data_IF_453383527474
#
_entry.id   IF_453383527474
#
_cell.length_a   1.000
_cell.length_b   1.000
_cell.length_c   1.000
_cell.angle_alpha   90.00
_cell.angle_beta   90.00
_cell.angle_gamma   90.00
#
_symmetry.space_group_name_H-M   'P 1'
#
loop_
_entity.id
_entity.type
_entity.pdbx_description
1 polymer ?
#
# COMPACT_ATOMS: atom_id res chain seq x y z
N UNK A 1 4.95 23.50 14.79
CA UNK A 1 6.44 22.98 14.60
C UNK A 1 6.96 22.58 12.84
N UNK A 2 7.34 23.67 11.96
CA UNK A 2 7.81 23.10 10.59
C UNK A 2 8.70 21.83 11.03
N UNK A 3 8.27 20.88 10.45
CA UNK A 3 9.74 19.86 10.27
C UNK A 3 10.35 20.77 9.59
N UNK A 4 12.05 20.50 10.10
CA UNK A 4 12.71 20.60 9.08
C UNK A 4 12.62 19.87 7.61
N UNK A 5 12.56 20.50 6.48
CA UNK A 5 12.21 20.06 5.27
C UNK A 5 13.83 19.86 5.24
N UNK A 6 14.34 18.40 5.44
CA UNK A 6 15.17 17.73 4.85
C UNK A 6 15.42 18.12 3.26
N UNK A 7 16.25 19.09 2.60
CA UNK A 7 16.03 19.52 1.11
C UNK A 7 17.55 18.17 0.77
N UNK A 8 17.25 17.91 -0.30
CA UNK A 8 18.39 16.69 -1.06
C UNK A 8 18.56 17.92 -2.38
N UNK A 9 19.28 18.03 -2.88
CA UNK A 9 19.76 18.78 -3.98
C UNK A 9 18.67 19.98 -4.42
N UNK A 10 17.96 20.62 -3.22
CA UNK A 10 17.04 21.90 -3.70
C UNK A 10 15.86 21.86 -3.88
N UNK A 11 15.21 20.22 -3.31
CA UNK A 11 14.13 19.81 -3.46
C UNK A 11 13.41 19.23 -2.10
N UNK A 12 12.56 19.71 -1.51
CA UNK A 12 12.34 19.14 -0.25
C UNK A 12 11.60 18.08 -0.17
N UNK A 13 12.42 16.60 0.22
CA UNK A 13 11.85 15.54 0.25
C UNK A 13 10.83 14.87 0.11
N UNK A 14 9.84 15.58 0.72
CA UNK A 14 8.27 14.92 0.32
C UNK A 14 8.24 15.26 -1.04
N UNK A 15 8.43 16.42 -2.10
CA UNK A 15 8.38 16.10 -3.74
C UNK A 15 9.05 15.16 -3.97
N UNK A 16 10.05 15.17 -3.66
CA UNK A 16 11.57 14.08 -4.53
C UNK A 16 10.74 12.62 -4.55
N UNK A 17 10.48 12.59 -3.01
CA UNK A 17 10.00 10.73 -2.69
C UNK A 17 8.29 10.24 -3.20
N UNK A 18 7.58 11.50 -3.65
CA UNK A 18 6.61 11.49 -4.43
C UNK A 18 6.83 11.52 -5.59
N UNK A 19 7.83 11.94 -6.44
CA UNK A 19 8.16 11.72 -7.72
C UNK A 19 8.44 10.08 -8.29
N UNK A 20 9.29 10.16 -7.22
CA UNK A 20 9.90 8.62 -6.83
C UNK A 20 8.84 7.57 -7.32
N UNK A 21 7.87 8.07 -6.44
CA UNK A 21 6.43 6.81 -6.27
C UNK A 21 6.00 6.71 -7.55
N UNK A 22 5.94 8.18 -8.35
CA UNK A 22 4.98 8.01 -9.53
C UNK A 22 5.57 7.27 -10.52
N UNK A 23 7.18 7.43 -10.70
CA UNK A 23 7.76 7.02 -11.66
C UNK A 23 8.12 5.17 -10.91
N UNK A 24 8.11 5.32 -9.97
CA UNK A 24 8.53 3.24 -9.39
C UNK A 24 7.03 2.77 -9.72
N UNK A 25 6.09 3.16 -9.24
CA UNK A 25 4.65 2.84 -10.15
C UNK A 25 4.45 2.40 -11.35
N UNK A 26 4.59 3.48 -11.64
CA UNK A 26 4.79 2.99 -13.46
C UNK A 26 5.30 2.31 -13.93
N UNK A 27 6.41 2.03 -13.80
CA UNK A 27 7.54 1.67 -14.27
C UNK A 27 6.54 -0.22 -13.63
N UNK A 28 6.27 -0.61 -12.43
CA UNK A 28 5.86 -1.67 -11.61
C UNK A 28 4.88 -2.49 -12.52
N UNK A 29 3.50 -1.33 -12.82
CA UNK A 29 2.29 -1.56 -13.89
C UNK A 29 3.19 -2.02 -15.66
N UNK A 30 3.66 -1.08 -15.48
CA UNK A 30 3.75 -1.56 -16.98
C UNK A 30 4.90 -2.97 -17.28
N UNK A 31 5.63 -3.42 -15.83
CA UNK A 31 6.47 -4.76 -16.51
C UNK A 31 5.83 -5.58 -15.76
N UNK A 32 4.85 -5.40 -14.98
CA UNK A 32 4.00 -6.60 -14.05
C UNK A 32 2.69 -6.59 -15.54
N UNK A 33 2.45 -5.94 -16.46
CA UNK A 33 1.78 -5.99 -17.55
C UNK A 33 2.63 -6.76 -18.42
N UNK A 34 3.81 -6.94 -18.64
CA UNK A 34 4.71 -7.59 -19.67
C UNK A 34 4.52 -8.74 -19.37
N UNK A 35 5.05 -9.00 -18.08
CA UNK A 35 5.47 -10.52 -17.45
C UNK A 35 4.32 -11.53 -17.18
N UNK A 36 2.59 -10.56 -17.33
CA UNK A 36 1.42 -11.29 -16.69
C UNK A 36 0.88 -11.44 -18.27
N UNK A 37 0.57 -10.77 -19.19
CA UNK A 37 -0.04 -10.46 -20.04
C UNK A 37 0.07 -11.53 -21.62
N UNK A 38 1.63 -11.07 -21.48
CA UNK A 38 1.85 -12.14 -22.36
C UNK A 38 2.64 -13.83 -22.12
N UNK A 39 2.40 -13.89 -20.76
CA UNK A 39 2.73 -15.52 -20.57
C UNK A 39 1.58 -16.19 -19.95
N UNK A 40 1.17 -17.88 -20.99
CA UNK A 40 0.34 -18.63 -20.36
C UNK A 40 0.22 -18.42 -19.00
N UNK A 41 -1.15 -18.80 -18.48
CA UNK A 41 -1.06 -18.92 -16.77
C UNK A 41 -0.90 -20.39 -16.31
N UNK A 42 -0.38 -21.07 -17.41
CA UNK A 42 0.67 -22.21 -16.55
C UNK A 42 1.65 -21.67 -16.18
N UNK A 43 2.19 -21.01 -17.00
CA UNK A 43 3.77 -20.61 -16.91
C UNK A 43 3.80 -19.14 -15.97
N UNK A 44 3.34 -19.24 -15.33
CA UNK A 44 3.22 -17.58 -14.28
C UNK A 44 3.89 -18.13 -12.93
N UNK A 45 4.64 -16.88 -12.48
CA UNK A 45 4.83 -17.23 -11.79
C UNK A 45 4.04 -16.74 -10.13
N UNK A 46 3.98 -17.63 -9.12
CA UNK A 46 3.24 -17.35 -7.88
C UNK A 46 3.05 -15.79 -7.29
N UNK A 47 2.17 -15.47 -7.29
CA UNK A 47 2.11 -13.92 -6.85
C UNK A 47 2.26 -14.18 -5.30
N UNK A 48 2.29 -15.03 -4.60
CA UNK A 48 1.92 -15.12 -3.28
C UNK A 48 3.44 -15.30 -2.76
N UNK A 49 4.59 -15.87 -3.36
CA UNK A 49 5.88 -16.37 -3.24
C UNK A 49 6.47 -14.92 -3.64
N UNK A 50 6.09 -14.20 -4.92
CA UNK A 50 6.71 -12.74 -5.11
C UNK A 50 6.49 -12.06 -4.16
N UNK A 51 5.37 -11.59 -3.75
CA UNK A 51 5.04 -10.63 -2.08
C UNK A 51 5.59 -11.31 -1.37
N UNK A 52 6.20 -12.75 -1.06
CA UNK A 52 7.10 -12.38 -0.04
C UNK A 52 8.50 -12.47 -0.20
N UNK A 53 9.05 -12.96 -1.34
CA UNK A 53 10.07 -12.27 -2.00
C UNK A 53 10.61 -10.76 -1.83
N UNK A 54 9.83 -10.26 -2.42
CA UNK A 54 9.51 -8.55 -1.88
C UNK A 54 9.98 -8.30 -0.81
N UNK A 55 9.21 -8.21 0.30
CA UNK A 55 9.33 -8.23 2.39
C UNK A 55 11.18 -8.84 2.30
N UNK A 56 11.48 -9.87 1.87
CA UNK A 56 12.85 -10.23 2.20
C UNK A 56 13.63 -9.55 1.84
N UNK A 57 13.51 -8.88 0.40
CA UNK A 57 14.62 -8.19 -0.18
C UNK A 57 14.41 -6.60 0.83
N UNK A 58 13.19 -6.33 0.91
CA UNK A 58 13.05 -5.12 1.72
C UNK A 58 14.12 -4.89 3.23
N UNK A 59 13.67 -6.16 3.98
CA UNK A 59 13.90 -6.38 4.96
C UNK A 59 15.93 -6.02 4.45
N UNK A 60 16.20 -7.01 3.66
CA UNK A 60 17.82 -7.04 3.48
C UNK A 60 17.99 -5.35 2.97
N UNK A 61 17.56 -5.05 2.37
CA UNK A 61 17.99 -2.98 2.25
C UNK A 61 18.00 -2.66 3.18
N UNK A 62 16.91 -2.58 4.21
CA UNK A 62 16.99 -2.10 5.78
C UNK A 62 17.91 -2.63 6.48
N UNK A 63 18.63 -3.78 6.31
CA UNK A 63 19.61 -3.97 7.31
C UNK A 63 20.91 -3.87 6.66
N UNK A 64 21.15 -3.51 5.15
CA UNK A 64 22.02 -3.05 5.19
C UNK A 64 22.28 -1.58 5.12
N UNK A 65 21.22 -0.37 5.32
CA UNK A 65 20.91 0.64 5.86
C UNK A 65 21.30 0.41 6.97
N UNK A 66 20.84 -0.23 8.21
CA UNK A 66 21.20 -0.03 9.47
C UNK A 66 22.69 -0.10 9.70
N UNK A 67 23.07 -1.72 9.26
CA UNK A 67 24.73 -1.39 9.21
C UNK A 67 25.60 -0.30 9.05
N UNK A 68 25.16 -0.16 7.89
CA UNK A 68 25.93 1.78 7.30
C UNK A 68 26.08 2.79 8.43
N UNK A 69 25.23 3.02 9.20
CA UNK A 69 24.75 4.13 9.84
C UNK A 69 26.14 4.11 10.95
N UNK A 70 26.00 3.33 11.91
CA UNK A 70 27.34 3.58 12.52
C UNK A 70 28.48 3.79 11.96
N UNK A 71 29.63 4.56 12.56
CA UNK A 71 30.86 4.68 12.10
C UNK A 71 31.22 3.47 11.76
N UNK A 72 32.37 3.73 10.97
CA UNK A 72 32.83 2.91 10.30
C UNK A 72 34.16 1.96 11.53
N UNK A 73 34.21 2.38 12.30
CA UNK A 73 35.08 1.65 13.60
C UNK A 73 34.37 1.32 14.54
N UNK A 74 32.63 1.48 14.73
CA UNK A 74 31.68 0.49 15.30
C UNK A 74 30.95 0.00 14.67
N UNK A 75 31.23 -0.39 13.33
CA UNK A 75 30.52 -1.32 12.05
C UNK A 75 30.76 -2.69 13.17
N UNK A 76 29.60 -3.45 13.57
CA UNK A 76 29.85 -4.85 13.79
C UNK A 76 28.42 -5.74 14.00
N UNK A 77 28.55 -6.59 12.99
CA UNK A 77 27.14 -7.67 12.71
C UNK A 77 26.90 -7.96 14.21
N UNK A 78 27.50 -7.92 14.79
CA UNK A 78 27.14 -8.43 16.21
C UNK A 78 26.44 -7.35 17.10
N UNK A 79 26.97 -6.55 17.10
CA UNK A 79 26.09 -5.34 17.53
C UNK A 79 24.90 -4.75 16.56
N UNK A 80 24.84 -5.17 15.59
CA UNK A 80 23.57 -5.34 14.41
C UNK A 80 22.44 -5.58 15.17
N UNK A 81 22.91 -7.82 15.45
CA UNK A 81 22.49 -8.15 16.11
C UNK A 81 21.69 -8.16 17.28
N UNK A 82 22.27 -7.38 18.15
CA UNK A 82 21.80 -7.56 19.47
C UNK A 82 20.71 -6.23 19.89
N UNK A 83 21.44 -4.89 18.78
CA UNK A 83 19.79 -4.16 18.45
C UNK A 83 18.91 -4.58 17.81
N UNK A 84 19.01 -5.22 17.03
CA UNK A 84 17.42 -6.03 16.11
C UNK A 84 16.85 -6.68 17.28
N UNK A 85 17.38 -7.66 17.86
CA UNK A 85 16.57 -8.89 19.17
C UNK A 85 16.47 -7.47 20.37
N UNK A 86 16.88 -6.53 20.61
CA UNK A 86 16.56 -5.84 21.81
C UNK A 86 15.01 -4.97 20.82
N UNK A 87 14.82 -4.71 19.63
CA UNK A 87 14.08 -3.77 19.30
C UNK A 87 12.78 -5.10 19.09
N UNK A 88 12.79 -5.90 18.39
CA UNK A 88 12.49 -6.94 18.04
C UNK A 88 11.72 -8.12 19.68
N UNK A 89 12.59 -8.53 20.08
CA UNK A 89 12.25 -9.29 21.38
C UNK A 89 11.81 -8.23 22.35
N UNK A 90 12.95 -7.86 22.85
CA UNK A 90 12.93 -6.93 23.78
C UNK A 90 11.94 -5.48 24.22
N UNK A 91 11.87 -5.03 23.11
CA UNK A 91 10.72 -3.88 22.53
C UNK A 91 9.53 -4.87 22.16
N UNK A 92 8.97 -6.17 22.10
CA UNK A 92 8.06 -6.64 21.98
C UNK A 92 6.20 -5.88 22.27
N UNK A 93 6.09 -5.09 22.75
CA UNK A 93 4.81 -4.52 22.87
C UNK A 93 5.12 -2.99 22.26
N UNK A 94 6.19 -2.62 21.77
CA UNK A 94 6.23 -1.66 20.16
C UNK A 94 6.54 -2.10 19.07
N UNK A 95 7.45 -3.32 19.13
CA UNK A 95 7.44 -4.27 17.59
C UNK A 95 5.40 -4.46 17.43
N UNK A 96 4.70 -5.09 17.94
CA UNK A 96 3.54 -5.60 18.39
C UNK A 96 2.73 -4.57 17.46
N UNK A 97 2.56 -3.39 18.13
CA UNK A 97 1.81 -2.31 17.56
C UNK A 97 2.59 -2.58 15.81
N UNK A 98 3.22 -2.53 15.32
CA UNK A 98 3.15 -2.96 14.07
C UNK A 98 2.77 -4.30 12.92
N UNK A 99 2.42 -5.45 13.82
CA UNK A 99 1.72 -6.06 13.56
C UNK A 99 0.51 -5.68 13.17
N UNK A 100 -0.41 -4.92 14.24
CA UNK A 100 -1.67 -4.57 13.91
C UNK A 100 -2.01 -4.15 12.13
N UNK A 101 -1.37 -3.00 11.48
CA UNK A 101 -1.39 -3.09 10.14
C UNK A 101 -1.18 -3.73 9.16
N UNK A 102 -0.20 -4.84 9.79
CA UNK A 102 0.47 -6.19 8.98
C UNK A 102 -1.02 -7.10 8.59
N UNK A 103 -1.40 -7.24 9.68
CA UNK A 103 -2.83 -8.28 9.93
C UNK A 103 -4.00 -7.26 9.20
N UNK A 104 -3.75 -6.64 9.34
CA UNK A 104 -5.15 -5.64 8.72
C UNK A 104 -4.71 -5.43 7.23
N UNK A 105 -3.65 -4.88 6.55
CA UNK A 105 -3.11 -5.86 4.91
C UNK A 105 -3.28 -7.22 4.45
N UNK A 106 -2.83 -8.46 5.19
CA UNK A 106 -3.33 -9.59 5.47
C UNK A 106 -4.77 -9.79 4.79
N UNK A 107 -5.27 -9.38 5.77
CA UNK A 107 -7.32 -9.69 5.42
C UNK A 107 -7.65 -8.58 4.35
N UNK A 108 -6.83 -7.64 4.33
CA UNK A 108 -7.67 -7.08 3.10
C UNK A 108 -7.33 -7.24 1.57
N UNK A 109 -6.13 -8.19 1.90
CA UNK A 109 -5.43 -8.45 0.63
C UNK A 109 -6.58 -9.89 0.16
N UNK A 110 -6.79 -10.81 1.09
CA UNK A 110 -7.88 -11.92 0.90
C UNK A 110 -8.90 -11.44 0.80
N UNK A 111 -9.54 -10.46 1.45
CA UNK A 111 -10.80 -9.67 0.99
C UNK A 111 -11.11 -9.43 -0.08
N UNK A 112 -9.91 -8.91 -1.23
CA UNK A 112 -9.65 -8.35 -2.66
C UNK A 112 -10.07 -9.47 -2.93
N UNK A 113 -8.76 -10.30 -3.39
CA UNK A 113 -9.58 -12.21 -3.49
C UNK A 113 -11.05 -12.06 -3.62
N UNK A 114 -11.41 -12.50 -2.27
CA UNK A 114 -13.02 -12.77 -2.42
C UNK A 114 -13.89 -11.71 -3.16
N UNK A 115 -13.82 -10.82 -3.02
CA UNK A 115 -13.76 -9.31 -3.55
C UNK A 115 -14.31 -9.71 -5.58
N UNK A 116 -12.71 -10.19 -5.69
CA UNK A 116 -12.37 -10.25 -7.32
C UNK A 116 -13.11 -11.49 -8.04
N UNK A 117 -13.42 -12.08 -6.97
CA UNK A 117 -14.04 -13.77 -7.43
C UNK A 117 -15.65 -13.44 -7.44
N UNK A 118 -16.03 -12.67 -6.98
CA UNK A 118 -17.56 -12.53 -6.66
C UNK A 118 -18.35 -11.24 -7.12
N UNK A 119 -17.41 -10.78 -7.89
CA UNK A 119 -17.94 -8.93 -8.38
C UNK A 119 -17.50 -9.20 -10.16
N UNK A 120 -18.07 -8.77 -10.93
CA UNK A 120 -17.11 -8.38 -12.27
C UNK A 120 -16.29 -7.14 -11.95
N UNK A 121 -15.09 -7.43 -12.91
CA UNK A 121 -13.74 -6.60 -13.00
C UNK A 121 -14.35 -4.80 -12.83
N UNK A 122 -15.66 -4.33 -13.55
CA UNK A 122 -15.71 -3.03 -13.25
C UNK A 122 -16.27 -2.81 -12.32
N UNK A 123 -17.33 -3.69 -11.22
CA UNK A 123 -17.47 -3.06 -10.12
C UNK A 123 -16.54 -3.14 -9.07
N UNK A 124 -15.80 -4.42 -9.48
CA UNK A 124 -14.68 -4.34 -8.27
C UNK A 124 -13.78 -2.70 -8.88
N UNK A 125 -13.09 -2.61 -9.09
CA UNK A 125 -12.15 -1.62 -9.68
C UNK A 125 -12.59 -0.07 -9.71
N UNK A 126 -13.84 0.12 -9.63
CA UNK A 126 -14.69 0.97 -9.48
C UNK A 126 -15.28 0.92 -8.06
N UNK A 127 -15.84 0.02 -7.42
CA UNK A 127 -16.04 0.08 -5.73
C UNK A 127 -14.53 0.43 -5.01
N UNK A 128 -13.27 -0.46 -5.29
CA UNK A 128 -12.49 -0.47 -4.47
C UNK A 128 -11.41 0.59 -4.46
N UNK A 129 -11.83 1.86 -5.57
CA UNK A 129 -11.43 3.61 -4.73
C UNK A 129 -11.52 4.14 -3.72
N UNK A 130 -13.19 3.36 -3.33
CA UNK A 130 -13.14 4.05 -2.15
C UNK A 130 -12.47 4.60 -0.84
N UNK A 131 -10.95 3.45 -1.38
CA UNK A 131 -10.37 3.15 -0.15
C UNK A 131 -9.98 4.77 -0.19
N UNK A 132 -9.81 5.67 -1.36
CA UNK A 132 -9.25 6.77 -0.84
C UNK A 132 -10.08 8.01 0.00
N UNK A 133 -11.16 7.72 -0.04
CA UNK A 133 -12.14 8.38 0.98
C UNK A 133 -12.16 7.61 2.60
N UNK A 134 -11.79 6.42 2.65
CA UNK A 134 -11.52 5.90 3.93
C UNK A 134 -10.17 6.61 4.53
N UNK A 135 -9.56 6.40 3.58
CA UNK A 135 -7.62 6.66 3.85
C UNK A 135 -7.88 8.52 4.27
N UNK A 136 -8.84 9.28 4.18
CA UNK A 136 -8.78 10.78 4.25
C UNK A 136 -9.40 10.55 5.30
N UNK A 137 -10.87 9.94 5.78
CA UNK A 137 -11.48 9.95 6.89
C UNK A 137 -10.95 9.42 8.03
N UNK A 138 -9.80 8.20 7.75
CA UNK A 138 -9.31 8.25 8.96
C UNK A 138 -7.97 9.11 9.05
N UNK A 139 -7.75 9.42 8.22
CA UNK A 139 -6.19 10.83 8.55
C UNK A 139 -7.01 12.31 9.57
N UNK A 140 -8.49 12.07 9.42
CA UNK A 140 -8.84 13.10 10.10
C UNK A 140 -9.31 12.85 11.51
N UNK A 141 -9.75 11.32 11.37
CA UNK A 141 -10.00 10.91 12.67
C UNK A 141 -9.29 10.29 13.65
N UNK A 142 -8.06 9.59 13.29
CA UNK A 142 -6.89 9.03 13.88
C UNK A 142 -5.68 10.04 14.07
N UNK A 143 -4.95 10.82 12.92
CA UNK A 143 -4.15 11.75 12.86
C UNK A 143 -4.78 13.24 13.39
N UNK A 144 -6.07 13.47 13.49
CA UNK A 144 -6.61 14.48 13.76
C UNK A 144 -6.20 15.68 12.69
N UNK A 145 -5.65 15.71 11.92
CA UNK A 145 -5.64 16.32 10.57
C UNK A 145 -6.69 16.92 9.98
N UNK A 146 -7.63 18.57 9.91
CA UNK A 146 -8.76 18.50 9.50
C UNK A 146 -8.27 18.83 8.07
N UNK A 147 -9.35 18.33 7.03
CA UNK A 147 -9.14 18.97 6.24
C UNK A 147 -10.52 19.51 5.77
N UNK A 148 -10.53 20.52 4.27
CA UNK A 148 -11.22 21.94 4.30
C UNK A 148 -12.62 21.06 3.36
N UNK A 149 -13.07 21.94 3.56
CA UNK A 149 -14.27 21.69 2.77
C UNK A 149 -14.05 21.16 0.88
N UNK A 150 -12.99 22.22 0.68
CA UNK A 150 -12.58 21.84 -1.14
C UNK A 150 -11.40 20.94 -1.01
N UNK A 151 -11.07 20.08 0.09
CA UNK A 151 -9.64 19.31 -0.20
C UNK A 151 -11.02 17.53 -0.52
N UNK A 152 -12.01 17.80 0.55
CA UNK A 152 -13.29 16.89 0.58
C UNK A 152 -13.75 16.53 -0.88
N UNK A 153 -14.07 17.63 -1.56
CA UNK A 153 -14.37 17.90 -2.96
C UNK A 153 -13.08 17.30 -3.50
N UNK A 154 -11.90 17.74 -3.46
CA UNK A 154 -11.08 17.49 -4.60
C UNK A 154 -10.63 15.77 -4.66
N UNK A 155 -10.94 15.46 -2.88
CA UNK A 155 -10.91 13.56 -3.13
C UNK A 155 -11.91 12.75 -3.73
N UNK A 156 -12.94 13.46 -3.36
CA UNK A 156 -14.21 13.00 -3.86
C UNK A 156 -13.95 12.82 -5.92
N UNK A 157 -13.74 14.30 -6.08
CA UNK A 157 -13.35 14.07 -8.10
C UNK A 157 -12.11 13.31 -8.65
N UNK A 158 -11.12 12.89 -7.08
CA UNK A 158 -9.89 12.15 -7.60
C UNK A 158 -10.69 10.99 -7.45
N UNK A 159 -11.43 10.13 -7.07
CA UNK A 159 -11.95 9.30 -6.17
C UNK A 159 -12.90 8.64 -7.45
N UNK A 160 -13.90 9.60 -8.08
CA UNK A 160 -14.51 9.00 -9.62
C UNK A 160 -13.53 9.54 -10.72
N UNK A 161 -12.70 10.25 -10.78
CA UNK A 161 -11.52 10.40 -11.79
C UNK A 161 -10.97 8.64 -11.90
N UNK A 162 -10.40 8.23 -11.07
CA UNK A 162 -9.46 7.10 -10.83
C UNK A 162 -10.68 6.06 -11.63
N UNK A 163 -11.93 5.98 -11.18
CA UNK A 163 -12.76 4.78 -11.00
C UNK A 163 -12.90 4.92 -12.85
N UNK A 164 -13.11 6.03 -13.33
CA UNK A 164 -13.48 6.61 -14.63
C UNK A 164 -12.09 5.63 -16.04
N UNK A 165 -11.12 6.42 -15.15
CA UNK A 165 -9.91 5.92 -15.72
C UNK A 165 -9.64 4.08 -15.54
N UNK A 166 -9.97 3.78 -14.55
CA UNK A 166 -9.58 1.86 -14.64
C UNK A 166 -11.12 1.22 -15.38
N UNK A 167 -12.09 1.85 -15.62
CA UNK A 167 -13.21 1.37 -16.20
C UNK A 167 -12.34 0.12 -17.23
N UNK A 168 -12.55 -1.41 -17.27
CA UNK A 168 -12.48 -1.79 -18.58
C UNK A 168 -13.27 -1.36 -20.06
N UNK A 169 -12.95 -1.26 -21.00
CA UNK A 169 -13.35 -1.09 -22.26
C UNK A 169 -14.59 -1.73 -22.37
N UNK A 170 -14.75 -2.69 -21.55
CA UNK A 170 -16.20 -3.40 -22.69
C UNK A 170 -17.23 -3.13 -21.83
N UNK A 171 -17.16 -2.33 -20.65
CA UNK A 171 -18.40 -1.85 -19.51
C UNK A 171 -19.01 -0.64 -20.19
N UNK A 172 -17.93 -0.13 -20.60
CA UNK A 172 -18.84 1.34 -21.61
C UNK A 172 -19.32 1.18 -23.20
N UNK A 173 -20.43 0.40 -23.14
CA UNK A 173 -21.11 0.24 -24.15
C UNK A 173 -22.05 1.87 -23.60
N UNK A 174 -22.00 2.94 -24.49
CA UNK A 174 -22.42 4.42 -24.52
C UNK A 174 -24.29 4.15 -24.70
N UNK A 175 -24.11 2.88 -25.33
CA UNK A 175 -25.68 2.66 -25.23
C UNK A 175 -26.62 2.34 -24.39
N UNK A 176 -25.80 1.88 -23.03
CA UNK A 176 -26.53 1.13 -22.30
C UNK A 176 -27.26 2.24 -20.84
N UNK A 177 -26.28 3.24 -20.80
CA UNK A 177 -26.60 4.72 -19.89
C UNK A 177 -27.43 5.48 -20.73
N UNK A 178 -27.42 5.68 -22.10
CA UNK A 178 -28.64 6.43 -22.96
C UNK A 178 -29.89 5.49 -22.88
N UNK A 179 -30.03 4.38 -22.80
CA UNK A 179 -31.32 3.28 -22.66
C UNK A 179 -31.43 3.65 -21.22
N UNK A 180 -31.40 3.83 -20.47
CA UNK A 180 -31.63 3.88 -18.69
C UNK A 180 -32.48 5.38 -18.59
N UNK A 181 -31.72 6.31 -19.52
CA UNK A 181 -32.40 7.43 -19.11
C UNK A 181 -33.47 7.84 -20.49
N UNK A 182 -33.22 7.27 -21.17
CA UNK A 182 -34.35 7.40 -22.31
C UNK A 182 -36.19 6.60 -22.29
N UNK A 183 -36.69 5.44 -21.12
CA UNK A 183 -37.66 4.94 -21.22
C UNK A 183 -38.21 5.32 -20.15
N UNK A 184 -39.33 6.60 -19.98
CA UNK A 184 -40.26 6.78 -19.68
C UNK A 184 -41.36 6.45 -20.33
N UNK A 185 -41.67 5.44 -20.28
CA UNK A 185 -42.99 5.46 -20.43
C UNK A 185 -43.50 3.48 -20.75
N UNK A 186 -43.80 3.14 -19.80
CA UNK A 186 -44.74 1.28 -19.43
C UNK A 186 -45.31 0.76 -20.43
N UNK A 187 -45.51 -0.72 -21.05
CA UNK A 187 -44.72 -2.01 -20.57
C UNK A 187 -45.55 -2.61 -21.66
N UNK A 188 -44.83 -3.77 -21.72
CA UNK A 188 -45.05 -4.96 -22.44
C UNK A 188 -44.33 -6.59 -22.39
N UNK A 189 -44.97 -7.63 -21.13
CA UNK A 189 -45.08 -8.45 -21.34
C UNK A 189 -44.22 -9.74 -22.29
N UNK A 190 -43.17 -10.72 -21.66
CA UNK A 190 -43.49 -11.98 -21.68
C UNK A 190 -41.81 -12.16 -21.51
N UNK A 191 -41.47 -13.72 -20.50
CA UNK A 191 -42.58 -14.26 -20.11
C UNK A 191 -41.38 -15.02 -19.12
N UNK A 192 -42.13 -15.58 -17.86
CA UNK A 192 -41.42 -15.99 -16.99
C UNK A 192 -41.34 -17.46 -17.03
N UNK A 193 -40.32 -18.05 -17.01
CA UNK A 193 -40.23 -19.66 -16.41
C UNK A 193 -39.12 -19.49 -14.99
N UNK A 194 -39.73 -19.64 -13.97
CA UNK A 194 -39.24 -19.67 -12.95
C UNK A 194 -38.37 -20.93 -12.99
N UNK A 195 -37.32 -20.44 -12.36
CA UNK A 195 -36.09 -21.11 -11.35
C UNK A 195 -34.76 -20.57 -11.30
N UNK A 196 -34.72 -20.40 -9.76
CA UNK A 196 -33.05 -20.18 -9.44
C UNK A 196 -33.22 -18.44 -9.00
N UNK A 197 -33.59 -17.94 -8.53
CA UNK A 197 -33.83 -16.61 -7.64
C UNK A 197 -32.88 -16.47 -5.90
N UNK A 198 -32.22 -17.95 -6.11
CA UNK A 198 -31.42 -17.69 -4.68
C UNK A 198 -29.64 -17.73 -4.52
N UNK A 199 -29.22 -17.91 -5.73
CA UNK A 199 -27.91 -18.45 -5.58
C UNK A 199 -26.99 -16.95 -6.34
N UNK A 200 -27.61 -16.41 -6.97
CA UNK A 200 -27.48 -14.78 -8.44
C UNK A 200 -27.06 -13.88 -7.14
N UNK A 201 -27.80 -13.49 -6.33
CA UNK A 201 -27.53 -12.21 -5.10
C UNK A 201 -27.01 -12.16 -4.46
N UNK A 202 -26.74 -13.76 -3.34
CA UNK A 202 -25.44 -13.70 -2.20
C UNK A 202 -24.14 -13.81 -2.97
N UNK A 203 -23.90 -14.40 -4.00
CA UNK A 203 -21.98 -14.12 -4.27
C UNK A 203 -21.88 -12.74 -5.01
N UNK A 204 -23.09 -11.73 -5.22
CA UNK A 204 -22.69 -10.85 -5.50
C UNK A 204 -22.80 -9.57 -4.39
N UNK A 205 -23.35 -9.63 -3.57
CA UNK A 205 -23.95 -9.17 -2.30
C UNK A 205 -22.75 -9.39 -1.43
N UNK A 206 -21.72 -10.37 -1.39
CA UNK A 206 -21.14 -11.00 -0.45
C UNK A 206 -19.56 -10.24 -1.15
N UNK A 207 -19.34 -10.00 -2.96
CA UNK A 207 -18.17 -9.71 -2.92
C UNK A 207 -18.10 -8.22 -2.64
N UNK A 208 -19.34 -7.49 -2.72
CA UNK A 208 -19.36 -5.95 -2.39
C UNK A 208 -19.23 -5.53 -0.96
N UNK A 209 -20.20 -6.69 -0.20
CA UNK A 209 -19.22 -6.17 1.41
C UNK A 209 -17.88 -6.64 1.27
N UNK A 210 -16.95 -7.61 1.14
CA UNK A 210 -15.54 -8.03 0.67
C UNK A 210 -15.08 -6.32 0.25
N UNK A 211 -15.71 -6.16 -0.83
CA UNK A 211 -14.63 -5.03 -1.14
C UNK A 211 -14.72 -3.36 -0.23
N UNK A 212 -15.98 -3.33 0.00
CA UNK A 212 -15.86 -1.98 1.04
C UNK A 212 -15.29 -2.68 2.29
N UNK A 213 -15.45 -3.64 2.87
CA UNK A 213 -14.15 -4.00 4.15
C UNK A 213 -13.51 -4.09 3.87
N UNK A 214 -12.63 -4.00 2.76
CA UNK A 214 -11.16 -3.85 2.16
C UNK A 214 -11.06 -2.37 2.02
N UNK A 215 -11.51 -1.75 1.68
CA UNK A 215 -11.15 -0.73 1.62
C UNK A 215 -11.11 0.56 2.99
N UNK A 216 -11.99 -0.23 3.76
CA UNK A 216 -12.11 0.48 5.14
C UNK A 216 -11.08 -0.22 6.33
N UNK A 217 -10.51 -1.38 6.06
CA UNK A 217 -9.29 -2.05 6.07
C UNK A 217 -7.58 -1.52 5.57
N UNK A 218 -7.97 -0.99 3.96
CA UNK A 218 -6.56 -0.36 3.36
C UNK A 218 -6.58 1.07 4.08
N UNK A 219 -7.74 1.86 4.54
CA UNK A 219 -7.44 3.29 4.92
C UNK A 219 -6.83 3.07 6.54
N UNK A 220 -7.35 2.25 7.21
CA UNK A 220 -7.26 2.17 8.64
C UNK A 220 -5.83 1.94 8.68
N UNK A 221 -5.50 0.85 7.99
CA UNK A 221 -4.15 0.43 7.86
C UNK A 221 -2.63 1.43 7.49
N UNK A 222 -3.26 1.88 6.67
CA UNK A 222 -2.05 2.81 5.75
C UNK A 222 -1.83 4.08 6.87
N UNK A 223 -3.23 4.44 7.58
CA UNK A 223 -2.97 5.48 8.77
C UNK A 223 -2.32 5.59 9.66
N UNK A 224 -2.84 4.19 10.24
CA UNK A 224 -1.88 3.78 11.62
C UNK A 224 -0.87 3.34 11.58
N UNK A 225 -0.45 2.85 9.97
CA UNK A 225 0.86 3.00 10.14
C UNK A 225 1.98 4.26 9.99
N UNK A 226 1.38 5.20 9.44
CA UNK A 226 1.67 6.57 9.49
C UNK A 226 1.83 7.39 10.78
N UNK A 227 0.16 6.93 11.92
CA UNK A 227 0.66 7.45 13.07
C UNK A 227 1.55 7.09 13.52
N UNK A 228 2.37 5.58 14.25
CA UNK A 228 3.48 4.87 14.29
C UNK A 228 4.59 5.68 13.77
N UNK A 229 4.86 5.57 12.01
CA UNK A 229 5.95 6.01 11.47
C UNK A 229 6.36 7.64 12.29
N UNK A 230 5.02 8.48 12.17
CA UNK A 230 5.22 9.85 12.58
C UNK A 230 4.91 10.09 14.62
N UNK A 231 5.09 8.71 14.74
CA UNK A 231 5.13 9.05 16.39
C UNK A 231 6.43 9.96 17.45
N UNK A 232 6.07 10.49 17.85
CA UNK A 232 7.53 11.28 18.22
C UNK A 232 8.36 10.57 19.37
N UNK A 233 9.71 10.04 18.99
CA UNK A 233 10.26 8.95 20.32
C UNK A 233 10.04 9.19 21.22
N UNK A 234 9.62 8.79 21.96
CA UNK A 234 9.08 8.91 23.40
C UNK A 234 10.71 9.43 24.10
N UNK A 235 10.71 10.40 24.65
CA UNK A 235 11.94 10.96 25.12
C UNK A 235 11.80 9.95 26.60
N UNK A 236 13.39 8.85 26.67
CA UNK A 236 13.06 7.86 27.40
C UNK A 236 12.25 8.04 28.83
N UNK A 237 11.46 6.90 28.49
CA UNK A 237 10.70 7.01 29.80
C UNK A 237 11.74 6.50 30.73
N UNK A 238 11.39 7.50 32.16
CA UNK A 238 12.35 6.98 33.34
C UNK A 238 11.48 6.29 33.91
N UNK A 239 11.76 4.86 33.79
CA UNK A 239 12.14 4.05 34.62
C UNK A 239 13.43 3.98 35.56
N UNK A 240 12.94 4.85 36.00
CA UNK A 240 13.20 5.08 37.61
C UNK A 240 13.66 3.37 37.72
N UNK A 241 13.99 2.55 37.80
CA UNK A 241 14.67 1.68 38.23
C UNK A 241 15.15 2.53 39.65
N UNK A 242 15.14 2.16 40.65
CA UNK A 242 15.47 2.61 41.55
C UNK A 242 17.35 2.01 41.85
N UNK A 243 17.93 2.35 40.94
CA UNK A 243 19.14 2.76 40.74
C UNK A 243 19.69 4.01 41.49
N UNK A 244 20.65 3.91 42.87
CA UNK A 244 20.57 5.20 43.47
C UNK A 244 21.14 6.06 43.11
N UNK A 245 21.00 7.49 43.92
CA UNK A 245 20.43 8.49 43.33
C UNK A 245 22.82 8.95 43.52
N UNK A 246 23.22 9.46 42.49
CA UNK A 246 24.17 10.09 42.40
C UNK A 246 24.40 11.10 43.75
N UNK A 247 25.92 11.65 44.37
CA UNK A 247 25.87 12.38 45.10
C UNK A 247 25.36 13.77 45.27
N UNK A 248 24.79 14.19 44.11
CA UNK A 248 24.07 15.07 43.41
C UNK A 248 22.56 15.35 43.47
N UNK A 249 21.93 14.10 43.92
CA UNK A 249 20.56 13.68 43.64
C UNK A 249 20.35 14.14 42.34
N UNK A 250 20.97 13.78 41.43
CA UNK A 250 20.35 13.52 39.94
C UNK A 250 19.82 12.31 39.37
N UNK A 251 18.67 11.83 38.95
CA UNK A 251 18.37 10.67 38.26
C UNK A 251 19.23 10.33 37.32
N UNK A 252 19.82 8.89 37.55
CA UNK A 252 20.80 8.62 36.08
C UNK A 252 19.88 8.00 35.47
N UNK A 253 19.69 8.61 34.18
CA UNK A 253 18.95 7.92 33.10
C UNK A 253 19.85 7.01 32.47
N UNK A 254 19.45 5.69 32.14
CA UNK A 254 20.05 4.85 31.77
C UNK A 254 19.64 4.92 30.41
N UNK A 255 20.35 5.37 29.90
CA UNK A 255 20.58 5.84 28.34
C UNK A 255 20.50 4.17 27.63
N UNK A 256 19.47 3.93 26.87
CA UNK A 256 19.71 2.73 26.50
C UNK A 256 20.85 2.62 25.27
N UNK A 257 21.33 1.23 25.18
CA UNK A 257 23.20 1.05 25.07
C UNK A 257 23.32 1.03 23.21
N UNK A 258 21.99 1.31 22.34
CA UNK A 258 22.28 1.10 20.74
C UNK A 258 21.03 2.36 20.42
N UNK A 259 20.57 3.25 21.07
CA UNK A 259 19.79 4.45 20.43
C UNK A 259 20.04 5.69 20.01
N UNK A 260 21.38 6.13 20.24
CA UNK A 260 21.91 7.05 20.15
C UNK A 260 22.92 6.83 18.55
N UNK A 261 23.06 5.54 18.13
CA UNK A 261 24.06 5.11 16.90
C UNK A 261 22.34 4.87 16.01
N UNK A 262 21.40 4.25 15.81
CA UNK A 262 20.39 3.95 15.29
C UNK A 262 19.15 5.24 14.88
N UNK A 263 19.50 6.22 16.09
CA UNK A 263 18.00 7.58 16.10
C UNK A 263 18.13 7.93 14.68
N UNK A 264 19.08 7.88 13.44
CA UNK A 264 18.26 8.77 12.57
C UNK A 264 17.79 7.80 11.34
N UNK A 265 18.21 5.99 11.67
CA UNK A 265 17.78 5.19 11.07
C UNK A 265 15.92 4.42 11.50
N UNK A 266 15.63 5.14 12.41
CA UNK A 266 14.33 4.65 13.40
C UNK A 266 13.39 4.77 12.26
N UNK A 267 13.52 4.89 10.80
CA UNK A 267 12.18 4.43 9.78
C UNK A 267 12.79 3.25 9.01
N UNK A 268 13.88 2.89 9.14
CA UNK A 268 14.33 1.67 8.68
C UNK A 268 13.74 0.62 9.74
N UNK A 269 13.94 0.78 10.95
CA UNK A 269 13.55 -0.14 12.10
C UNK A 269 11.97 -0.42 12.16
N UNK A 270 11.42 0.53 11.86
CA UNK A 270 10.03 0.72 12.03
C UNK A 270 9.67 -0.52 10.71
N UNK A 271 10.44 -0.12 9.52
CA UNK A 271 10.47 -0.69 8.47
C UNK A 271 10.37 -3.01 8.46
N UNK A 272 11.62 -2.79 9.11
CA UNK A 272 11.72 -3.78 9.42
C UNK A 272 11.23 -4.52 10.45
N UNK A 273 10.50 -4.35 11.42
CA UNK A 273 9.09 -4.78 12.95
C UNK A 273 8.34 -5.18 11.62
N UNK A 274 7.89 -4.21 10.82
CA UNK A 274 6.63 -4.46 10.10
C UNK A 274 6.85 -5.58 8.90
N UNK A 275 8.25 -5.31 8.13
CA UNK A 275 8.46 -6.64 7.21
C UNK A 275 8.72 -8.35 8.11
N UNK A 276 8.68 -8.21 9.11
CA UNK A 276 9.03 -9.43 10.05
C UNK A 276 7.55 -9.57 9.97
N UNK A 277 6.61 -9.27 10.74
CA UNK A 277 5.35 -9.48 10.82
C UNK A 277 4.48 -9.90 9.48
N UNK A 278 5.08 -9.58 8.42
CA UNK A 278 4.54 -9.77 6.86
C UNK A 278 5.29 -10.87 6.70
N UNK A 279 6.14 -11.08 6.39
CA UNK A 279 6.63 -12.27 6.30
C UNK A 279 6.56 -13.43 6.90
N UNK A 280 6.39 -13.40 8.58
CA UNK A 280 5.79 -14.36 9.47
C UNK A 280 4.37 -14.73 8.86
N UNK A 281 3.54 -13.75 8.58
CA UNK A 281 2.25 -13.51 8.81
C UNK A 281 1.91 -14.37 6.59
N UNK A 282 2.53 -14.02 6.04
CA UNK A 282 2.69 -14.03 4.72
C UNK A 282 3.20 -15.65 4.52
N UNK A 283 3.89 -15.85 5.16
CA UNK A 283 4.41 -17.44 5.13
C UNK A 283 3.27 -18.17 5.41
N UNK A 284 2.50 -18.11 6.50
CA UNK A 284 1.60 -19.21 7.09
C UNK A 284 0.37 -18.75 6.63
N UNK A 285 -0.20 -17.75 6.08
CA UNK A 285 -1.55 -17.98 5.89
C UNK A 285 -1.13 -17.89 3.94
N UNK A 286 -0.33 -17.12 3.34
CA UNK A 286 -0.69 -17.37 2.01
C UNK A 286 0.26 -18.45 1.19
N UNK A 287 1.49 -18.94 1.98
CA UNK A 287 2.11 -19.86 1.74
C UNK A 287 1.46 -21.16 2.09
N UNK A 288 1.33 -21.34 3.28
CA UNK A 288 0.97 -23.00 3.76
C UNK A 288 -0.53 -23.16 3.66
N UNK A 289 -1.47 -22.06 3.80
CA UNK A 289 -2.93 -22.17 3.87
C UNK A 289 -3.58 -21.87 2.62
N UNK A 290 -2.62 -21.03 1.90
CA UNK A 290 -3.67 -20.74 0.42
C UNK A 290 -2.99 -21.49 -0.74
N UNK A 291 -1.22 -21.26 -1.12
CA UNK A 291 -0.74 -22.03 -2.10
C UNK A 291 -0.27 -22.95 -2.02
N UNK A 292 -0.12 -23.83 -0.10
CA UNK A 292 0.70 -24.90 -0.65
C UNK A 292 0.97 -26.40 -0.47
N UNK A 293 -0.57 -26.38 -1.45
CA UNK A 293 -0.51 -27.13 -2.54
C UNK A 293 0.22 -26.98 -3.51
N UNK A 294 -0.29 -26.22 -4.15
CA UNK A 294 0.71 -25.67 -5.33
C UNK A 294 2.53 -25.87 -5.44
N UNK A 295 2.74 -25.33 -3.91
CA UNK A 295 4.19 -24.55 -3.87
C UNK A 295 4.63 -26.56 -3.42
N UNK A 296 4.22 -27.50 -2.96
CA UNK A 296 4.79 -28.53 -2.65
C UNK A 296 4.88 -29.55 -3.67
N UNK A 297 3.55 -28.97 -5.07
CA UNK A 297 3.86 -29.61 -6.11
C UNK A 297 4.71 -28.99 -7.09
N UNK A 298 4.84 -27.80 -6.86
CA UNK A 298 5.71 -27.12 -8.30
C UNK A 298 6.88 -26.79 -7.73
N UNK A 299 7.21 -26.32 -6.49
CA UNK A 299 8.21 -25.43 -5.70
C UNK A 299 7.95 -24.16 -5.38
N UNK A 300 8.46 -23.65 -4.58
CA UNK A 300 7.99 -22.30 -4.28
C UNK A 300 8.85 -20.76 -4.96
N UNK A 301 9.91 -21.42 -5.94
CA UNK A 301 10.21 -20.27 -7.00
C UNK A 301 9.57 -20.65 -8.64
N UNK A 302 8.77 -21.87 -8.30
CA UNK A 302 8.32 -22.19 -9.92
C UNK A 302 7.93 -20.81 -10.81
N UNK A 303 9.08 -21.42 -11.99
CA UNK A 303 8.81 -20.46 -13.34
C UNK A 303 9.16 -18.43 -12.33
N UNK A 304 10.29 -18.83 -11.89
CA UNK A 304 10.92 -17.41 -11.34
C UNK A 304 12.20 -17.53 -12.39
N UNK A 305 12.23 -16.41 -13.35
CA UNK A 305 13.31 -15.68 -14.10
C UNK A 305 13.43 -14.28 -14.08
N UNK A 306 14.70 -13.66 -14.55
CA UNK A 306 15.00 -12.92 -14.41
C UNK A 306 14.15 -11.26 -14.86
N UNK A 307 12.93 -11.51 -14.84
CA UNK A 307 11.82 -10.47 -15.06
C UNK A 307 11.31 -10.71 -13.95
N UNK A 308 10.85 -11.66 -13.51
CA UNK A 308 10.24 -12.70 -12.16
C UNK A 308 11.19 -11.27 -11.02
N UNK A 309 12.33 -11.52 -10.96
CA UNK A 309 13.63 -11.03 -9.58
C UNK A 309 13.23 -9.14 -9.41
N UNK A 310 12.97 -9.08 -11.45
CA UNK A 310 13.06 -7.68 -11.82
C UNK A 310 12.00 -6.95 -10.99
N UNK A 311 10.58 -7.48 -11.34
CA UNK A 311 9.35 -7.32 -10.53
C UNK A 311 9.30 -7.23 -9.00
N UNK A 312 9.81 -8.53 -8.96
CA UNK A 312 10.08 -8.12 -7.01
C UNK A 312 11.32 -7.57 -6.50
N UNK A 313 12.32 -6.99 -6.89
CA UNK A 313 13.26 -5.71 -7.04
C UNK A 313 12.13 -4.60 -7.14
N UNK A 314 11.61 -4.01 -8.03
CA UNK A 314 10.77 -2.38 -8.59
C UNK A 314 9.86 -2.72 -6.97
N UNK A 315 9.22 -4.17 -6.65
CA UNK A 315 8.20 -3.84 -5.79
C UNK A 315 8.70 -3.72 -4.19
N UNK A 316 9.40 -4.61 -4.17
CA UNK A 316 10.55 -3.63 -3.03
C UNK A 316 10.97 -2.47 -2.85
N UNK A 317 11.53 -2.28 -4.00
CA UNK A 317 11.79 -0.93 -3.89
C UNK A 317 10.86 0.48 -3.39
N UNK A 318 9.83 -0.11 -4.42
CA UNK A 318 8.34 0.51 -4.05
C UNK A 318 7.58 0.71 -2.66
N UNK A 319 8.29 -0.79 -2.02
CA UNK A 319 7.41 -0.37 -0.86
C UNK A 319 8.30 0.50 0.38
N UNK A 320 9.94 0.53 0.38
CA UNK A 320 10.95 1.22 0.84
C UNK A 320 10.51 3.13 0.27
N UNK A 321 9.99 3.30 -0.34
CA UNK A 321 9.39 4.64 -1.22
C UNK A 321 8.19 4.68 -0.08
N UNK A 322 7.29 3.77 -0.70
CA UNK A 322 5.87 4.10 0.13
C UNK A 322 6.05 4.98 1.86
N UNK A 323 7.31 3.82 2.65
CA UNK A 323 7.59 4.28 3.55
C UNK A 323 8.15 5.67 4.11
N UNK A 324 8.89 6.35 2.28
CA UNK A 324 9.59 7.51 2.56
C UNK A 324 8.94 8.49 2.32
N UNK A 325 7.55 8.26 1.75
CA UNK A 325 6.29 9.04 1.30
C UNK A 325 5.61 9.12 2.25
N UNK A 326 5.40 8.13 3.26
CA UNK A 326 4.64 8.34 4.22
C UNK A 326 4.94 9.19 5.39
N UNK A 327 6.76 8.97 5.63
CA UNK A 327 7.41 9.62 6.40
C UNK A 327 7.26 11.10 6.61
N UNK A 328 7.31 11.88 4.67
CA UNK A 328 7.32 13.45 4.43
C UNK A 328 6.37 13.65 3.85
N UNK A 329 5.64 13.12 3.41
CA UNK A 329 4.45 13.09 3.08
C UNK A 329 3.28 13.28 3.69
N UNK A 330 2.56 12.04 3.55
CA UNK A 330 1.33 11.84 3.72
C UNK A 330 0.26 10.27 3.34
N UNK A 331 -0.08 9.76 3.92
CA UNK A 331 -1.20 8.44 2.84
C UNK A 331 -2.27 9.30 2.05
N UNK A 332 -2.36 10.64 2.19
CA UNK A 332 -3.38 10.94 1.06
C UNK A 332 -2.77 11.30 0.01
N UNK A 333 -1.49 12.44 0.06
CA UNK A 333 -1.00 12.43 -1.15
C UNK A 333 0.00 11.05 -1.34
N UNK A 334 0.16 10.12 -1.01
CA UNK A 334 0.70 9.14 -1.71
C UNK A 334 -0.63 8.38 -2.72
N UNK A 335 -2.09 8.54 -2.00
CA UNK A 335 -3.09 8.39 -3.05
C UNK A 335 -3.24 9.14 -4.18
N UNK A 336 -2.76 10.44 -4.48
CA UNK A 336 -2.62 11.18 -5.34
C UNK A 336 -1.25 10.91 -6.43
N UNK A 337 -0.46 10.52 -5.46
CA UNK A 337 0.47 10.18 -6.42
C UNK A 337 0.53 8.51 -7.33
N UNK A 338 -0.05 7.91 -6.64
CA UNK A 338 -0.51 6.88 -7.27
C UNK A 338 -1.59 6.45 -8.55
N UNK A 339 -2.42 7.62 -7.86
CA UNK A 339 -3.35 8.17 -9.12
C UNK A 339 -2.88 8.43 -10.41
N UNK A 340 -2.04 9.69 -9.48
CA UNK A 340 -0.73 10.11 -11.57
C UNK A 340 0.25 8.96 -12.19
N UNK A 341 0.38 8.25 -10.95
CA UNK A 341 0.88 6.97 -11.68
C UNK A 341 0.50 5.94 -12.46
N UNK A 342 -1.01 5.98 -12.06
CA UNK A 342 -1.98 4.98 -13.03
C UNK A 342 -1.79 6.07 -14.42
N UNK A 343 -2.44 7.26 -14.54
CA UNK A 343 -2.25 7.71 -16.24
C UNK A 343 -0.70 7.89 -16.79
N UNK A 344 0.23 8.02 -15.66
CA UNK A 344 1.37 8.19 -16.11
C UNK A 344 1.62 6.59 -17.27
N UNK A 345 1.01 5.35 -16.95
CA UNK A 345 1.18 4.02 -17.22
C UNK A 345 0.46 3.87 -18.55
N UNK A 346 -0.68 4.03 -18.21
CA UNK A 346 -1.48 3.85 -19.59
C UNK A 346 -0.98 4.91 -20.80
N UNK A 347 -0.37 6.12 -20.45
CA UNK A 347 0.23 6.90 -21.45
C UNK A 347 1.23 6.45 -21.82
N UNK A 348 1.94 5.84 -21.22
CA UNK A 348 3.00 4.97 -21.72
C UNK A 348 3.06 4.09 -22.31
N UNK A 349 1.76 2.95 -22.08
CA UNK A 349 1.59 1.80 -22.40
C UNK A 349 1.05 2.37 -24.27
N UNK A 350 0.61 3.81 -24.13
CA UNK A 350 -0.32 3.83 -25.52
C UNK A 350 1.22 4.02 -26.45
N UNK A 351 2.43 3.92 -26.12
CA UNK A 351 3.60 4.31 -27.09
C UNK A 351 3.78 3.00 -27.34
N UNK A 352 3.69 1.97 -26.02
CA UNK A 352 5.22 0.60 -25.94
C UNK A 352 4.32 -0.35 -26.36
N UNK A 353 2.79 0.00 -25.95
CA UNK A 353 2.08 -1.26 -26.38
C UNK A 353 0.91 -1.40 -27.59
N UNK A 354 1.09 0.14 -28.31
CA UNK A 354 -0.54 0.59 -29.50
C UNK A 354 -1.32 0.65 -28.13
N UNK A 355 -1.77 0.89 -27.27
CA UNK A 355 -3.02 0.78 -26.78
C UNK A 355 -3.75 2.15 -27.02
N UNK A 356 -4.78 1.78 -27.41
CA UNK A 356 -6.22 3.28 -27.40
C UNK A 356 -6.73 3.59 -26.48
N UNK A 357 -6.61 5.17 -26.49
CA UNK A 357 -7.26 5.90 -25.45
C UNK A 357 -8.61 5.56 -25.55
N UNK A 358 -9.48 5.55 -24.50
CA UNK A 358 -10.91 5.42 -24.73
C UNK A 358 -11.42 7.19 -24.26
N UNK A 359 -12.32 7.54 -24.68
CA UNK A 359 -13.18 8.95 -23.87
C UNK A 359 -13.12 9.39 -22.63
N UNK A 360 -13.83 7.78 -22.15
CA UNK A 360 -13.68 7.53 -20.27
C UNK A 360 -12.33 7.81 -19.47
N UNK A 361 -11.14 7.33 -20.53
CA UNK A 361 -10.00 7.80 -20.04
C UNK A 361 -9.66 9.54 -19.99
N UNK A 362 -9.43 9.89 -21.05
CA UNK A 362 -9.85 11.19 -20.98
C UNK A 362 -10.06 12.11 -19.65
N UNK A 363 -11.65 11.84 -20.05
CA UNK A 363 -12.43 12.47 -19.27
C UNK A 363 -12.10 11.97 -17.74
N UNK A 364 -11.59 10.81 -17.22
CA UNK A 364 -11.12 10.63 -16.10
C UNK A 364 -9.80 10.89 -15.60
N UNK A 365 -8.90 11.11 -16.60
CA UNK A 365 -7.27 11.56 -16.78
C UNK A 365 -7.78 13.37 -16.32
N UNK A 366 -8.66 14.15 -16.82
CA UNK A 366 -8.76 14.99 -16.53
C UNK A 366 -9.50 15.79 -15.19
N UNK A 367 -10.57 14.59 -14.57
CA UNK A 367 -10.72 14.90 -13.19
C UNK A 367 -9.48 14.94 -12.19
N UNK A 368 -8.92 13.55 -12.53
CA UNK A 368 -7.66 13.12 -11.47
C UNK A 368 -6.56 14.73 -11.55
N UNK A 369 -6.20 15.14 -12.34
CA UNK A 369 -5.21 16.20 -12.74
C UNK A 369 -6.08 17.33 -12.15
N UNK A 370 -6.97 18.00 -12.56
CA UNK A 370 -8.20 18.60 -11.65
C UNK A 370 -8.20 18.55 -9.91
N UNK A 371 -8.12 17.40 -9.69
CA UNK A 371 -8.46 17.53 -8.32
C UNK A 371 -7.02 17.56 -7.40
N UNK A 372 -6.10 17.05 -8.29
CA UNK A 372 -4.51 17.52 -7.78
C UNK A 372 -3.99 18.97 -7.54
N UNK A 373 -4.80 19.78 -8.58
CA UNK A 373 -4.68 20.96 -8.82
C UNK A 373 -5.57 21.32 -7.28
N UNK A 374 -6.82 21.36 -7.39
CA UNK A 374 -7.77 21.94 -6.12
C UNK A 374 -6.73 21.09 -4.71
N UNK A 375 -6.68 20.02 -4.68
CA UNK A 375 -6.41 19.53 -3.05
C UNK A 375 -4.74 20.17 -2.97
N UNK A 376 -3.89 21.17 -3.76
CA UNK A 376 -2.91 21.99 -3.55
C UNK A 376 -3.51 23.15 -3.63
N UNK A 377 -4.42 24.11 -3.77
CA UNK A 377 -5.05 24.91 -2.71
C UNK A 377 -5.49 25.31 -1.41
#
# INVERSE_FOLDING_TARGET
>A
MVAASSIVWGIPLKYLSLLILVVQNSALILVMRYTRASVPEDERYLASTAVIMSEVIKTLVCLGVLYSVPPLHRRSISRLGSFLQYELITKWREASKLAFPAVLYLIQNNLQYVAATNLDAATFQVTYQLKILTTAFFSVVILHKPLSRLKWIALGILTIGIALVVMPKDAVSLTGIFSYFTTSSQPVASSVTTDDTSLGNQSNAQGFFAVLMACVLSGLAGVYFEKILKAPSKPVSTHVEEGGTDIEGKVMVVEEPFQEDYAPAQLWVRNIQMSFFSVLLGMIFVVLLQDGATIAERGFFVNYNALTWCVIGIQAFGGLIVALVVKYADNILKGFATSISIILSSLLSVFLFNFSITGTFVLGASFVIYATYLYGL
#
